data_IF_120718372703
#
_entry.id   IF_120718372703
#
_cell.length_a   1.000
_cell.length_b   1.000
_cell.length_c   1.000
_cell.angle_alpha   90.00
_cell.angle_beta   90.00
_cell.angle_gamma   90.00
#
_symmetry.space_group_name_H-M   'P 1'
#
loop_
_entity.id
_entity.type
_entity.pdbx_description
1 polymer ?
#
# COMPACT_ATOMS: atom_id res chain seq x y z
N UNK A 1 5.35 21.85 9.69
CA UNK A 1 4.48 21.76 10.70
C UNK A 1 3.91 20.46 10.70
N UNK A 2 4.71 19.32 11.38
CA UNK A 2 3.93 17.99 11.90
C UNK A 2 2.63 18.52 12.65
N UNK A 3 1.25 18.25 12.13
CA UNK A 3 0.59 18.22 13.19
C UNK A 3 0.20 17.26 13.52
N UNK A 4 -0.30 17.33 14.87
CA UNK A 4 -0.14 16.48 16.05
C UNK A 4 -1.56 15.00 15.49
N UNK A 5 -1.08 14.32 14.78
CA UNK A 5 -1.93 13.32 14.09
C UNK A 5 -2.11 12.07 15.26
N UNK A 6 -3.41 11.58 15.40
CA UNK A 6 -3.59 10.72 16.48
C UNK A 6 -2.85 9.22 15.99
N UNK A 7 -2.44 8.85 16.90
CA UNK A 7 -2.06 7.39 16.60
C UNK A 7 -2.74 6.20 16.53
N UNK A 8 -3.22 5.41 15.70
CA UNK A 8 -3.99 4.37 16.05
C UNK A 8 -3.33 3.33 16.87
N UNK A 9 -4.08 2.26 18.08
CA UNK A 9 -3.59 1.30 18.72
C UNK A 9 -3.27 0.14 18.20
N UNK A 10 -2.04 -0.35 18.07
CA UNK A 10 -1.54 -1.62 17.64
C UNK A 10 -2.19 -2.57 18.73
N UNK A 11 -2.89 -3.48 17.70
CA UNK A 11 -3.74 -4.81 18.61
C UNK A 11 -2.54 -5.43 19.49
N UNK A 12 -3.63 -6.45 20.65
CA UNK A 12 -2.64 -7.21 21.18
C UNK A 12 -1.81 -7.75 20.37
N UNK A 13 -0.28 -8.30 20.17
CA UNK A 13 -0.03 -9.36 18.69
C UNK A 13 -0.33 -9.06 17.94
N UNK A 14 -0.54 -7.68 17.25
CA UNK A 14 -0.72 -6.95 16.23
C UNK A 14 0.00 -6.95 14.90
N UNK A 15 1.52 -7.18 15.66
CA UNK A 15 2.54 -6.55 14.64
C UNK A 15 3.10 -8.05 14.61
N UNK A 16 3.43 -8.32 13.60
CA UNK A 16 4.11 -9.60 13.43
C UNK A 16 5.18 -9.24 11.81
N UNK A 17 6.42 -9.62 12.30
CA UNK A 17 8.00 -9.72 11.09
C UNK A 17 8.42 -10.41 10.86
N UNK A 18 9.00 -11.00 9.79
CA UNK A 18 9.84 -12.54 9.12
C UNK A 18 10.63 -11.64 8.25
N UNK A 19 11.70 -12.06 8.39
CA UNK A 19 12.76 -12.73 7.00
C UNK A 19 13.11 -13.74 7.04
N UNK A 20 12.91 -14.07 5.44
CA UNK A 20 12.91 -15.27 5.21
C UNK A 20 13.99 -15.13 3.95
N UNK A 21 15.24 -16.99 4.04
CA UNK A 21 15.45 -17.07 3.45
C UNK A 21 15.83 -17.17 1.92
N UNK A 22 14.16 -17.11 1.63
CA UNK A 22 13.81 -17.48 0.20
C UNK A 22 12.04 -16.73 0.14
N UNK A 23 11.69 -16.23 -1.11
CA UNK A 23 10.49 -16.06 -1.87
C UNK A 23 9.27 -16.30 -1.58
N UNK A 24 8.01 -16.14 -0.54
CA UNK A 24 6.87 -16.89 -0.52
C UNK A 24 6.32 -16.18 -1.71
N UNK A 25 5.82 -17.36 -2.79
CA UNK A 25 5.31 -16.81 -4.46
C UNK A 25 3.89 -16.52 -3.60
N UNK A 26 3.50 -15.08 -4.13
CA UNK A 26 1.86 -14.54 -3.51
C UNK A 26 1.14 -14.50 -4.65
N UNK A 27 -0.44 -14.85 -4.85
CA UNK A 27 -0.98 -14.49 -5.74
C UNK A 27 -1.63 -12.93 -6.30
N UNK A 28 -1.19 -12.09 -5.01
CA UNK A 28 -1.87 -10.87 -5.06
C UNK A 28 -1.10 -9.71 -6.03
N UNK A 29 -2.46 -9.18 -6.97
CA UNK A 29 -1.97 -8.47 -7.83
C UNK A 29 -1.59 -6.77 -7.28
N UNK A 30 -2.06 -6.24 -6.31
CA UNK A 30 -1.90 -5.56 -5.56
C UNK A 30 -1.53 -5.65 -4.83
N UNK A 31 0.39 -5.39 -4.38
CA UNK A 31 0.88 -5.34 -3.34
C UNK A 31 1.11 -4.20 -2.39
N UNK A 32 0.51 -2.96 -2.53
CA UNK A 32 0.44 -2.01 -2.23
C UNK A 32 0.22 -0.49 -2.75
N UNK A 33 -0.64 0.43 -1.76
CA UNK A 33 -0.49 1.91 -2.37
C UNK A 33 -0.05 2.67 -0.89
N UNK A 34 0.48 4.00 -1.80
CA UNK A 34 1.71 4.53 -0.36
C UNK A 34 1.90 5.57 -1.42
N UNK A 35 2.51 6.91 -0.31
CA UNK A 35 3.31 7.98 -0.81
C UNK A 35 4.70 7.95 0.03
N UNK A 36 5.90 7.77 -0.59
CA UNK A 36 6.83 7.62 -0.63
C UNK A 36 7.85 8.84 -0.22
N UNK A 37 8.59 8.68 0.73
CA UNK A 37 9.86 9.79 0.87
C UNK A 37 10.70 8.71 1.42
N UNK A 38 12.44 8.72 1.00
CA UNK A 38 13.28 8.60 1.67
C UNK A 38 13.40 9.10 3.24
N UNK A 39 13.44 8.24 4.41
CA UNK A 39 13.73 8.67 5.46
C UNK A 39 15.59 9.12 5.39
N UNK A 40 15.71 10.16 6.43
CA UNK A 40 16.50 10.63 6.81
C UNK A 40 17.33 9.84 7.90
N UNK A 41 16.81 9.56 9.06
CA UNK A 41 16.76 8.73 10.01
C UNK A 41 16.22 7.98 10.65
N UNK A 42 15.33 8.16 11.06
CA UNK A 42 13.91 7.21 10.95
C UNK A 42 12.79 6.86 10.67
N UNK A 43 12.41 5.27 10.73
CA UNK A 43 11.13 5.02 9.92
C UNK A 43 9.97 5.99 10.38
N UNK A 44 9.43 6.52 9.77
CA UNK A 44 7.72 6.35 10.12
C UNK A 44 6.87 6.31 9.22
N UNK A 45 5.55 5.91 9.87
CA UNK A 45 4.27 5.19 8.92
C UNK A 45 3.29 5.81 9.35
N UNK A 46 2.79 6.11 8.59
CA UNK A 46 1.32 6.79 8.63
C UNK A 46 0.16 6.08 7.20
N UNK A 47 -0.98 6.82 7.74
CA UNK A 47 -2.15 6.20 6.77
C UNK A 47 -3.08 7.34 6.84
N UNK A 48 -3.59 7.34 5.24
CA UNK A 48 -5.19 7.80 5.03
C UNK A 48 -6.23 6.64 6.05
N UNK A 49 -7.10 6.93 7.15
CA UNK A 49 -8.26 6.07 7.45
C UNK A 49 -9.46 6.37 7.24
N UNK A 50 -10.17 6.03 6.27
CA UNK A 50 -11.19 7.29 6.38
C UNK A 50 -12.84 6.89 7.36
N UNK A 51 -13.28 8.18 7.65
CA UNK A 51 -14.41 7.73 8.85
C UNK A 51 -15.28 6.33 8.70
N UNK A 52 -15.82 5.69 7.68
CA UNK A 52 -16.49 4.94 7.68
C UNK A 52 -15.78 3.79 8.30
N UNK A 53 -14.54 3.66 8.51
CA UNK A 53 -13.98 2.78 9.31
C UNK A 53 -13.95 2.42 10.72
N UNK A 54 -14.66 4.02 11.13
CA UNK A 54 -14.41 4.06 12.68
C UNK A 54 -15.38 2.85 13.21
N UNK A 55 -14.21 2.15 14.25
CA UNK A 55 -14.85 1.21 15.67
C UNK A 55 -14.40 -0.20 14.75
N UNK A 56 -13.73 -0.10 13.66
CA UNK A 56 -13.01 -1.30 13.19
C UNK A 56 -11.75 -1.44 13.00
N UNK A 57 -10.72 -2.20 12.20
CA UNK A 57 -9.90 -2.48 12.16
C UNK A 57 -9.02 -2.06 11.20
N UNK A 58 -7.70 -1.92 10.74
CA UNK A 58 -6.92 -2.04 9.90
C UNK A 58 -5.87 -2.85 9.40
N UNK A 59 -5.38 -3.67 8.45
CA UNK A 59 -4.22 -4.22 8.56
C UNK A 59 -3.39 -3.66 7.31
N UNK A 60 -1.77 -2.83 8.13
CA UNK A 60 -0.95 -2.86 7.37
C UNK A 60 -0.05 -3.69 6.80
N UNK A 61 0.42 -4.09 5.84
CA UNK A 61 1.64 -5.09 5.16
C UNK A 61 2.48 -4.54 4.71
N UNK A 62 3.37 -4.84 4.91
CA UNK A 62 4.79 -3.79 4.54
C UNK A 62 5.64 -5.38 3.69
N UNK A 63 5.98 -5.37 2.47
CA UNK A 63 6.58 -6.53 1.87
C UNK A 63 7.95 -5.49 1.19
N UNK A 64 9.44 -6.10 1.02
CA UNK A 64 10.08 -5.91 0.26
C UNK A 64 9.97 -6.35 -1.14
N UNK A 65 10.46 -5.66 -2.03
CA UNK A 65 10.36 -6.07 -3.97
C UNK A 65 10.67 -8.07 -4.07
N UNK A 66 11.52 -8.38 -2.97
CA UNK A 66 12.31 -9.52 -3.35
C UNK A 66 11.45 -10.27 -2.59
N UNK A 67 10.71 -10.12 -1.63
CA UNK A 67 9.91 -11.35 -0.54
C UNK A 67 10.89 -12.02 0.62
N UNK A 68 11.82 -10.72 0.84
CA UNK A 68 12.18 -11.56 1.81
C UNK A 68 12.17 -10.99 3.06
N UNK A 69 11.59 -9.54 3.38
CA UNK A 69 11.17 -9.06 4.57
C UNK A 69 9.68 -8.66 3.97
N UNK A 70 8.75 -9.54 5.19
CA UNK A 70 7.53 -8.89 5.47
C UNK A 70 7.13 -9.02 6.49
N UNK A 71 6.38 -7.66 7.24
CA UNK A 71 5.85 -7.36 8.33
C UNK A 71 4.18 -7.58 8.14
N UNK A 72 2.97 -7.41 8.92
CA UNK A 72 2.10 -7.52 8.80
C UNK A 72 1.61 -6.67 10.69
N UNK A 73 0.98 -5.45 10.25
CA UNK A 73 0.06 -4.87 11.41
C UNK A 73 -0.97 -4.37 11.80
N UNK A 74 -1.63 -4.88 12.51
CA UNK A 74 -3.48 -5.08 12.89
C UNK A 74 -3.49 -3.56 13.71
N UNK A 75 -4.30 -2.58 13.14
CA UNK A 75 -4.53 -1.89 14.57
C UNK A 75 -5.75 -1.43 14.71
N UNK A 76 -6.31 -0.39 15.76
CA UNK A 76 -7.85 -0.67 16.16
C UNK A 76 -8.35 0.69 15.63
N UNK A 77 -9.32 0.96 15.07
CA UNK A 77 -9.82 2.62 14.66
C UNK A 77 -10.85 2.91 16.14
N UNK A 78 -10.46 3.81 16.51
CA UNK A 78 -11.23 4.49 17.55
C UNK A 78 -13.23 4.45 16.75
N UNK A 79 -14.28 4.50 18.17
CA UNK A 79 -15.53 4.02 17.22
C UNK A 79 -15.83 5.85 16.88
N UNK A 80 -15.10 6.61 17.38
CA UNK A 80 -15.15 8.16 17.72
C UNK A 80 -14.32 9.03 16.10
N UNK A 81 -13.49 7.65 15.46
CA UNK A 81 -12.79 8.52 14.66
C UNK A 81 -13.22 9.40 13.45
N UNK A 82 -12.84 10.73 13.41
CA UNK A 82 -13.31 11.58 12.35
C UNK A 82 -13.17 11.34 10.97
N UNK A 83 -11.94 10.50 10.44
CA UNK A 83 -11.67 10.45 9.13
C UNK A 83 -10.47 11.10 9.34
N UNK A 84 -9.45 10.89 8.48
CA UNK A 84 -7.96 11.78 8.18
C UNK A 84 -6.42 10.68 8.01
N UNK A 85 -5.68 11.18 8.45
CA UNK A 85 -4.27 10.73 8.52
C UNK A 85 -3.98 10.33 9.93
N UNK A 86 -3.28 9.06 9.91
CA UNK A 86 -3.23 8.54 11.56
C UNK A 86 -1.58 7.87 11.41
N UNK A 87 -1.31 8.59 12.42
CA UNK A 87 0.24 7.40 13.06
C UNK A 87 -0.13 6.09 13.01
N UNK A 88 0.76 5.11 12.52
CA UNK A 88 0.46 3.90 12.34
C UNK A 88 1.81 3.48 13.33
N UNK A 89 1.91 2.80 14.60
CA UNK A 89 3.14 2.67 15.05
C UNK A 89 3.49 1.60 14.73
N UNK A 90 4.95 1.47 14.20
CA UNK A 90 5.38 0.01 13.03
C UNK A 90 6.83 -0.45 14.41
N UNK A 91 6.86 -1.04 14.98
CA UNK A 91 8.07 -1.19 15.63
C UNK A 91 8.49 -2.50 15.08
N UNK A 92 9.15 -2.14 14.17
CA UNK A 92 9.92 -3.24 13.33
C UNK A 92 11.87 -2.86 13.93
N UNK A 93 12.54 -4.26 13.95
CA UNK A 93 13.94 -4.00 14.38
C UNK A 93 14.83 -4.62 13.17
N UNK A 94 13.85 -4.29 12.25
CA UNK A 94 14.52 -4.40 10.95
C UNK A 94 14.91 -2.70 10.05
N UNK A 95 14.95 -2.04 10.66
CA UNK A 95 14.91 -0.71 9.74
C UNK A 95 15.83 -0.35 9.14
N UNK A 96 17.54 -1.14 9.35
CA UNK A 96 18.54 -0.80 8.14
C UNK A 96 18.20 -1.66 7.12
N UNK A 97 17.49 -2.81 6.47
CA UNK A 97 16.57 -3.11 5.80
C UNK A 97 15.75 -2.73 5.08
N UNK A 98 15.13 -1.73 5.82
CA UNK A 98 13.39 -1.00 4.97
C UNK A 98 14.15 0.78 4.40
N UNK A 99 15.10 1.29 5.41
CA UNK A 99 15.64 2.15 4.80
C UNK A 99 16.63 1.79 3.51
N UNK A 100 17.13 1.17 3.11
CA UNK A 100 18.30 0.30 2.77
C UNK A 100 17.48 0.12 1.43
N UNK A 101 15.83 -0.61 1.04
CA UNK A 101 15.02 -0.54 -0.11
C UNK A 101 14.74 0.56 -0.92
N UNK A 102 14.35 1.51 -0.86
CA UNK A 102 14.33 2.89 -1.42
C UNK A 102 12.82 2.52 -2.37
N UNK A 103 12.17 3.49 -2.87
CA UNK A 103 10.78 3.83 -3.08
C UNK A 103 9.94 2.93 -3.70
N UNK A 104 11.18 1.71 -4.69
CA UNK A 104 10.28 0.51 -5.58
C UNK A 104 10.38 -0.89 -4.95
N UNK A 105 11.91 -0.54 -3.86
CA UNK A 105 11.64 -1.57 -2.73
C UNK A 105 11.20 -2.17 -1.92
N UNK A 106 10.08 -1.34 -1.63
CA UNK A 106 9.37 -0.90 -0.31
C UNK A 106 7.94 -1.26 -1.34
N UNK A 107 6.60 -1.88 -0.26
CA UNK A 107 5.42 -2.11 -0.84
C UNK A 107 4.25 -1.93 0.59
N UNK A 108 3.67 -1.03 1.04
CA UNK A 108 2.91 -0.60 1.73
C UNK A 108 1.15 -1.28 1.52
N UNK A 109 0.71 -2.17 1.87
CA UNK A 109 -0.40 -2.02 1.76
C UNK A 109 -1.70 -1.33 2.92
N UNK A 110 -2.41 -0.88 2.88
CA UNK A 110 -3.92 -0.86 4.27
C UNK A 110 -4.20 -1.24 3.87
N UNK A 111 -5.49 -2.05 4.31
CA UNK A 111 -6.67 -2.39 3.95
C UNK A 111 -7.96 -2.92 4.84
N UNK A 112 -8.91 -2.41 4.82
CA UNK A 112 -10.01 -2.49 6.02
C UNK A 112 -10.04 -4.31 6.56
N UNK A 113 -10.32 -4.21 8.30
CA UNK A 113 -10.13 -5.87 8.62
C UNK A 113 -8.82 -5.97 9.36
N UNK A 114 -9.21 -6.75 10.35
CA UNK A 114 -7.44 -7.44 11.07
C UNK A 114 -6.98 -8.16 9.77
N UNK A 115 -5.44 -8.20 10.43
CA UNK A 115 -4.93 -9.19 9.41
C UNK A 115 -4.89 -10.53 9.68
N UNK A 116 -4.92 -11.58 8.52
CA UNK A 116 -5.25 -12.70 8.39
C UNK A 116 -6.29 -12.93 8.21
N UNK A 117 -7.61 -11.90 8.62
CA UNK A 117 -8.62 -12.36 7.23
C UNK A 117 -8.61 -12.02 5.94
N UNK A 118 -9.80 -12.19 5.36
CA UNK A 118 -9.78 -12.08 3.55
C UNK A 118 -9.70 -10.92 3.29
N UNK A 119 -8.63 -10.70 2.59
CA UNK A 119 -7.72 -9.24 2.03
C UNK A 119 -9.00 -9.03 1.35
N UNK A 120 -9.70 -7.54 1.93
CA UNK A 120 -10.77 -6.82 1.32
C UNK A 120 -10.27 -5.96 0.45
N UNK A 121 -11.45 -5.66 -0.63
CA UNK A 121 -11.06 -5.03 -2.05
C UNK A 121 -11.13 -3.56 -1.62
N UNK A 122 -11.46 -3.09 -0.02
CA UNK A 122 -11.22 -1.88 0.40
C UNK A 122 -10.41 -1.35 1.10
N UNK A 123 -9.40 -0.45 0.55
CA UNK A 123 -7.80 -0.07 0.48
C UNK A 123 -8.32 1.24 0.91
N UNK A 124 -6.98 1.64 1.72
CA UNK A 124 -6.42 3.31 1.71
C UNK A 124 -5.15 3.49 1.39
N UNK A 125 -4.21 4.65 1.53
CA UNK A 125 -2.78 4.27 1.09
C UNK A 125 -2.03 4.98 2.46
N UNK A 126 -1.09 4.22 2.62
CA UNK A 126 0.05 4.47 3.16
C UNK A 126 1.36 5.60 3.04
N UNK A 127 1.71 6.31 3.90
CA UNK A 127 2.55 7.22 3.80
C UNK A 127 4.07 7.07 4.51
N UNK A 128 4.60 7.03 3.67
CA UNK A 128 6.30 6.39 4.46
C UNK A 128 6.90 7.48 4.49
N UNK A 129 7.26 7.54 5.55
CA UNK A 129 8.60 8.43 5.85
C UNK A 129 8.20 10.56 5.60
N UNK A 130 7.38 10.57 4.80
CA UNK A 130 7.81 11.55 4.14
C UNK A 130 6.40 12.26 4.00
N UNK A 131 6.06 13.68 4.08
CA UNK A 131 4.70 14.25 3.84
C UNK A 131 3.36 14.01 2.82
N UNK A 132 2.66 14.71 3.19
CA UNK A 132 1.31 13.77 1.64
C UNK A 132 1.72 14.34 0.43
N UNK A 133 1.05 13.58 -0.48
CA UNK A 133 1.37 14.20 -2.06
C UNK A 133 0.52 14.42 -2.96
N UNK A 134 0.26 15.20 -4.03
CA UNK A 134 -0.69 14.93 -4.70
C UNK A 134 -0.43 13.72 -5.82
N UNK A 135 0.22 12.87 -5.25
CA UNK A 135 0.63 11.20 -6.26
C UNK A 135 0.76 10.29 -5.27
N UNK A 136 0.06 8.83 -5.56
CA UNK A 136 0.10 7.73 -5.12
C UNK A 136 1.06 6.63 -5.71
N UNK A 137 1.71 6.21 -5.23
CA UNK A 137 2.31 4.90 -6.13
C UNK A 137 1.40 3.49 -5.56
N UNK A 138 0.88 3.01 -6.83
CA UNK A 138 0.28 1.89 -6.62
C UNK A 138 1.49 0.19 -7.49
N UNK A 139 1.76 -0.21 -6.15
CA UNK A 139 2.53 -1.22 -6.62
C UNK A 139 2.17 -3.06 -7.08
N UNK A 140 2.14 -3.48 -7.52
CA UNK A 140 1.83 -4.68 -8.37
C UNK A 140 2.46 -5.69 -8.79
N UNK A 141 2.34 -6.66 -8.48
CA UNK A 141 2.82 -7.97 -8.85
C UNK A 141 2.18 -7.98 -9.86
N UNK A 142 2.79 -8.07 -11.57
CA UNK A 142 2.22 -7.96 -13.10
C UNK A 142 2.53 -9.32 -13.06
N UNK A 143 3.26 -10.29 -12.78
CA UNK A 143 3.37 -11.64 -13.05
C UNK A 143 3.94 -11.81 -14.34
N UNK A 144 5.12 -10.67 -14.62
CA UNK A 144 6.15 -10.17 -15.59
C UNK A 144 5.10 -10.16 -16.91
N UNK A 145 4.25 -9.56 -16.79
CA UNK A 145 3.34 -8.61 -17.59
C UNK A 145 3.93 -8.38 -19.07
N UNK A 146 3.78 -8.00 -19.95
CA UNK A 146 3.95 -7.12 -21.38
C UNK A 146 3.45 -5.77 -20.96
N UNK A 147 2.41 -5.83 -20.41
CA UNK A 147 1.91 -4.28 -20.33
C UNK A 147 1.21 -4.20 -18.87
N UNK A 148 1.28 -3.36 -18.08
CA UNK A 148 -0.09 -2.76 -17.27
C UNK A 148 -0.63 -1.86 -17.25
N UNK A 149 -1.64 -1.88 -17.10
CA UNK A 149 -2.51 -0.28 -17.51
C UNK A 149 -3.52 -0.26 -15.81
N UNK A 150 -3.38 1.20 -15.36
CA UNK A 150 -4.22 1.00 -13.65
C UNK A 150 -5.72 2.35 -14.78
N UNK A 151 -6.77 1.78 -14.64
CA UNK A 151 -7.80 2.54 -15.11
C UNK A 151 -8.56 2.87 -13.39
N UNK A 152 -8.76 4.34 -13.39
CA UNK A 152 -9.63 4.88 -12.30
C UNK A 152 -10.80 5.70 -12.63
N UNK A 153 -11.92 4.98 -12.16
CA UNK A 153 -13.69 5.61 -12.04
C UNK A 153 -13.33 7.13 -12.69
N UNK A 154 -14.08 7.68 -13.57
CA UNK A 154 -14.07 8.81 -13.83
C UNK A 154 -12.79 9.63 -14.54
N UNK A 155 -11.91 8.64 -15.15
CA UNK A 155 -11.09 8.81 -15.44
C UNK A 155 -11.11 8.24 -17.41
N UNK A 156 -11.14 8.65 -18.41
CA UNK A 156 -11.00 8.23 -19.94
C UNK A 156 -10.01 7.42 -20.37
N UNK A 157 -8.75 8.14 -19.70
CA UNK A 157 -7.14 7.30 -19.94
C UNK A 157 -6.76 6.51 -18.90
N UNK A 158 -6.20 5.44 -19.06
CA UNK A 158 -5.71 4.56 -18.48
C UNK A 158 -4.31 5.12 -18.20
N UNK A 159 -3.66 4.82 -17.04
CA UNK A 159 -2.19 5.29 -16.55
C UNK A 159 -1.74 3.99 -17.05
N UNK A 160 -0.67 3.81 -17.60
CA UNK A 160 0.60 3.19 -18.35
C UNK A 160 1.69 2.74 -16.76
N UNK A 161 1.37 1.76 -16.60
CA UNK A 161 2.25 1.33 -15.14
C UNK A 161 3.90 1.06 -16.01
N UNK A 162 5.03 1.16 -15.38
CA UNK A 162 6.58 1.22 -15.56
C UNK A 162 7.04 -0.38 -14.88
N UNK A 163 7.44 -0.98 -15.64
CA UNK A 163 8.17 -1.67 -14.70
C UNK A 163 9.36 -1.62 -13.69
N UNK A 164 9.44 -2.16 -12.39
CA UNK A 164 10.26 -1.57 -11.81
C UNK A 164 12.19 -1.72 -12.17
N UNK A 165 12.73 -1.20 -12.26
CA UNK A 165 14.41 -1.37 -12.41
C UNK A 165 15.13 -2.07 -11.18
N UNK A 166 14.63 -3.20 -10.45
CA UNK A 166 15.59 -3.61 -9.59
C UNK A 166 16.07 -4.64 -9.87
N UNK A 167 16.95 -5.60 -8.90
CA UNK A 167 17.08 -7.10 -9.21
C UNK A 167 16.21 -8.02 -8.48
N UNK A 168 16.12 -9.51 -8.55
CA UNK A 168 15.36 -9.95 -7.76
C UNK A 168 13.30 -9.67 -7.21
N UNK A 169 12.74 -9.29 -8.51
CA UNK A 169 10.95 -8.82 -8.35
C UNK A 169 10.37 -9.66 -8.27
N UNK A 170 10.26 -10.53 -6.95
CA UNK A 170 9.59 -11.62 -6.77
C UNK A 170 8.22 -11.31 -5.84
N UNK A 171 8.04 -10.23 -5.29
CA UNK A 171 6.86 -10.07 -4.29
C UNK A 171 6.16 -8.84 -5.17
N UNK A 172 6.94 -7.76 -6.10
CA UNK A 172 5.99 -7.03 -7.02
C UNK A 172 7.26 -6.31 -8.10
N UNK A 173 6.69 -6.14 -8.95
CA UNK A 173 7.80 -5.80 -10.73
C UNK A 173 7.12 -4.47 -11.48
N UNK A 174 6.13 -3.90 -10.64
CA UNK A 174 5.37 -2.89 -11.50
C UNK A 174 4.82 -2.01 -10.31
N UNK A 175 4.70 -0.69 -11.05
CA UNK A 175 4.38 0.52 -10.35
C UNK A 175 3.75 1.82 -11.39
N UNK A 176 2.40 1.86 -10.52
CA UNK A 176 1.82 3.00 -11.67
C UNK A 176 1.71 4.46 -10.30
N UNK A 177 2.37 5.10 -11.30
CA UNK A 177 2.16 6.55 -10.29
C UNK A 177 0.17 7.34 -10.76
N UNK A 178 -0.63 7.75 -9.78
CA UNK A 178 -1.65 7.67 -10.03
C UNK A 178 -1.67 9.13 -9.32
N UNK A 179 -1.69 10.75 -9.91
CA UNK A 179 -2.15 12.05 -9.62
C UNK A 179 -3.96 11.64 -9.05
N UNK A 180 -3.50 11.95 -7.80
CA UNK A 180 -4.75 12.08 -6.97
C UNK A 180 -5.68 13.14 -7.13
N UNK A 181 -5.07 14.54 -8.11
CA UNK A 181 -5.91 15.82 -8.31
C UNK A 181 -7.19 15.21 -9.05
N UNK A 182 -8.49 15.84 -8.57
CA UNK A 182 -9.79 15.73 -8.55
C UNK A 182 -10.61 14.01 -8.14
N UNK A 183 -9.87 13.41 -7.58
CA UNK A 183 -10.60 12.14 -7.01
C UNK A 183 -10.69 12.42 -5.58
N UNK A 184 -11.06 11.97 -5.04
CA UNK A 184 -12.16 11.94 -3.67
C UNK A 184 -12.97 10.25 -2.76
N UNK A 185 -12.69 10.23 -1.73
CA UNK A 185 -13.34 9.15 -1.22
C UNK A 185 -13.69 7.86 -1.70
N UNK A 186 -14.30 6.65 -1.96
CA UNK A 186 -14.23 5.62 -2.37
C UNK A 186 -14.14 6.02 -3.74
N UNK A 187 -12.94 5.67 -4.90
CA UNK A 187 -12.50 5.82 -5.81
C UNK A 187 -12.35 3.92 -6.18
N UNK A 188 -13.10 3.28 -7.42
CA UNK A 188 -12.77 1.95 -8.14
C UNK A 188 -11.51 1.78 -8.98
N UNK A 189 -10.82 1.51 -8.38
CA UNK A 189 -9.67 1.21 -9.26
C UNK A 189 -9.64 -0.21 -10.01
N UNK A 190 -9.24 -0.38 -11.28
CA UNK A 190 -8.62 -1.83 -11.72
C UNK A 190 -7.62 -1.55 -12.45
N UNK A 191 -7.19 -3.07 -12.65
CA UNK A 191 -5.74 -3.45 -13.33
C UNK A 191 -5.81 -4.17 -14.12
N UNK A 192 -5.13 -3.77 -15.35
CA UNK A 192 -5.60 -4.72 -16.58
C UNK A 192 -3.88 -5.44 -16.89
N UNK A 193 -3.70 -6.29 -17.23
CA UNK A 193 -2.67 -7.14 -17.23
C UNK A 193 -2.54 -7.81 -18.91
N UNK A 194 -1.70 -7.42 -19.90
CA UNK A 194 -1.34 -7.90 -20.74
C UNK A 194 -0.28 -9.36 -20.96
N UNK A 195 -0.92 -10.51 -21.09
CA UNK A 195 -0.16 -11.46 -20.70
C UNK A 195 0.31 -12.75 -21.92
N UNK A 196 1.03 -12.45 -23.10
CA UNK A 196 1.45 -13.14 -24.17
C UNK A 196 0.54 -11.87 -25.32
N UNK A 197 0.31 -10.67 -25.19
CA UNK A 197 -0.28 -10.25 -25.87
C UNK A 197 -2.21 -10.44 -25.50
N UNK A 198 -2.48 -11.05 -24.71
CA UNK A 198 -3.64 -11.48 -24.34
C UNK A 198 -3.81 -10.32 -23.30
N UNK A 199 -5.73 -10.16 -23.27
CA UNK A 199 -5.84 -9.46 -21.71
C UNK A 199 -5.92 -10.71 -21.09
N UNK A 200 -5.43 -11.12 -19.35
CA UNK A 200 -5.43 -11.41 -18.35
C UNK A 200 -7.06 -11.35 -17.44
N UNK A 201 -7.62 -11.51 -16.82
CA UNK A 201 -8.83 -11.18 -15.59
C UNK A 201 -8.19 -9.64 -15.41
N UNK A 202 -8.93 -8.84 -15.19
CA UNK A 202 -9.01 -7.52 -14.06
C UNK A 202 -8.88 -8.44 -13.19
N UNK A 203 -7.98 -7.16 -12.24
CA UNK A 203 -8.31 -7.32 -10.53
C UNK A 203 -8.63 -5.54 -10.12
N UNK A 204 -9.86 -5.72 -9.30
CA UNK A 204 -10.64 -4.67 -8.91
C UNK A 204 -10.31 -4.15 -7.50
N UNK A 205 -10.03 -2.93 -6.93
CA UNK A 205 -10.46 -2.60 -5.65
C UNK A 205 -10.87 -1.18 -5.53
N UNK A 206 -11.38 -0.96 -4.52
CA UNK A 206 -12.04 0.27 -3.71
C UNK A 206 -10.64 1.33 -2.96
N UNK A 207 -10.30 2.33 -3.74
CA UNK A 207 -9.05 3.10 -2.95
C UNK A 207 -9.89 4.46 -2.36
N UNK A 208 -10.03 4.18 -1.27
CA UNK A 208 -10.04 5.60 -0.03
C UNK A 208 -10.07 6.77 0.06
N UNK A 209 -10.16 7.92 -0.27
CA UNK A 209 -9.31 8.90 -0.73
C UNK A 209 -9.84 9.86 0.10
N UNK A 210 -8.83 11.03 0.42
CA UNK A 210 -9.10 12.58 1.35
C UNK A 210 -10.58 12.83 0.44
N UNK A 211 -11.78 13.08 1.30
CA UNK A 211 -12.67 14.26 1.02
C UNK A 211 -12.12 15.20 1.06
N UNK A 212 -12.43 16.26 -0.24
CA UNK A 212 -12.06 17.72 -0.16
C UNK A 212 -13.13 18.31 0.59
#
# INVERSE_FOLDING_TARGET
MAQNEPALELGQNGFREIVRPSALISGTVVTGVQVYAAAQDDISMRGFVPRRWAGESICASVLTINGLYEATATYRIPADWPGGIAQLPFPTVHADVLLGAGSDGLSIRLSRNACGAELGRDMSFAIWNGGGGDRLTVLLNSFRADAVYLYVAGRETPLRCRAIDLPARSAFDAACDLPVGGLAGPTRIEILRMVARKVAPPTDFILWLPQE
#
